data_IF_990292481997
#
_entry.id   IF_990292481997
#
_cell.length_a   1.000
_cell.length_b   1.000
_cell.length_c   1.000
_cell.angle_alpha   90.00
_cell.angle_beta   90.00
_cell.angle_gamma   90.00
#
_symmetry.space_group_name_H-M   'P 1'
#
loop_
_entity.id
_entity.type
_entity.pdbx_description
1 polymer ?
#
# COMPACT_ATOMS: atom_id res chain seq x y z
N UNK A 1 22.01 -7.43 -22.85
CA UNK A 1 21.03 -6.27 -22.70
C UNK A 1 19.89 -6.84 -21.67
N UNK A 2 20.07 -6.07 -19.98
CA UNK A 2 19.54 -6.97 -18.93
C UNK A 2 18.08 -7.26 -18.65
N UNK A 3 17.43 -7.99 -18.54
CA UNK A 3 15.87 -8.70 -18.49
C UNK A 3 15.12 -7.32 -17.76
N UNK A 4 15.09 -6.63 -16.87
CA UNK A 4 14.70 -5.16 -16.37
C UNK A 4 14.42 -4.76 -17.43
N UNK A 5 15.57 -3.84 -18.70
CA UNK A 5 15.07 -3.55 -20.04
C UNK A 5 14.32 -3.89 -20.96
N UNK A 6 13.94 -4.86 -20.67
CA UNK A 6 12.66 -5.99 -21.73
C UNK A 6 11.56 -5.71 -21.40
N UNK A 7 11.75 -6.02 -19.90
CA UNK A 7 10.28 -5.15 -19.40
C UNK A 7 9.60 -4.02 -19.52
N UNK A 8 10.60 -2.81 -19.16
CA UNK A 8 10.83 -1.35 -19.20
C UNK A 8 10.10 -1.26 -21.39
N UNK A 9 10.67 -1.96 -21.89
CA UNK A 9 10.26 -2.35 -23.36
C UNK A 9 9.00 -2.70 -23.44
N UNK A 10 8.18 -3.34 -22.80
CA UNK A 10 7.17 -4.09 -23.03
C UNK A 10 6.14 -3.00 -22.25
N UNK A 11 6.32 -2.67 -20.88
CA UNK A 11 5.56 -1.51 -20.48
C UNK A 11 5.39 -0.19 -21.56
N UNK A 12 6.24 0.07 -22.43
CA UNK A 12 6.46 1.16 -23.26
C UNK A 12 5.38 0.92 -24.18
N UNK A 13 5.49 -0.68 -25.06
CA UNK A 13 4.69 -1.14 -25.81
C UNK A 13 3.44 -1.20 -25.48
N UNK A 14 3.35 -1.14 -24.28
CA UNK A 14 1.45 -1.10 -23.90
C UNK A 14 0.89 0.40 -23.46
N UNK A 15 1.92 1.26 -24.26
CA UNK A 15 1.45 2.98 -24.37
C UNK A 15 0.94 3.56 -22.70
N UNK A 16 1.71 2.86 -21.45
CA UNK A 16 1.71 3.52 -20.10
C UNK A 16 2.60 4.64 -20.26
N UNK A 17 3.90 5.10 -20.89
CA UNK A 17 4.71 5.51 -20.88
C UNK A 17 4.51 6.99 -22.76
N UNK A 18 3.89 8.07 -22.07
CA UNK A 18 3.52 9.01 -22.94
C UNK A 18 4.29 10.01 -23.18
N UNK A 19 5.13 9.52 -24.00
CA UNK A 19 6.06 10.80 -24.67
C UNK A 19 7.00 10.65 -25.74
N UNK A 20 7.26 11.49 -26.85
CA UNK A 20 8.10 11.19 -27.31
C UNK A 20 9.66 11.25 -26.66
N UNK A 21 10.26 10.44 -26.00
CA UNK A 21 11.79 10.72 -25.25
C UNK A 21 12.84 10.78 -26.20
N UNK A 22 13.46 11.82 -25.80
CA UNK A 22 14.02 12.60 -27.25
C UNK A 22 15.62 12.49 -27.15
N UNK A 23 16.20 11.51 -25.83
CA UNK A 23 17.80 11.34 -25.68
C UNK A 23 17.76 9.98 -24.74
N UNK A 24 18.54 8.98 -24.82
CA UNK A 24 18.61 7.91 -23.69
C UNK A 24 18.63 8.46 -22.37
N UNK A 25 19.15 9.08 -22.09
CA UNK A 25 19.27 10.20 -20.57
C UNK A 25 17.97 10.79 -20.37
N UNK A 26 16.96 11.04 -20.79
CA UNK A 26 15.31 11.30 -20.49
C UNK A 26 15.35 9.95 -20.33
N UNK A 27 15.03 8.94 -20.64
CA UNK A 27 14.42 7.56 -20.80
C UNK A 27 15.01 7.05 -19.56
N UNK A 28 16.45 7.36 -19.28
CA UNK A 28 16.72 6.65 -18.27
C UNK A 28 16.52 7.33 -16.83
N UNK A 29 15.95 8.70 -16.82
CA UNK A 29 15.56 9.14 -15.60
C UNK A 29 14.15 8.80 -15.59
N UNK A 30 13.32 8.79 -16.36
CA UNK A 30 11.91 8.55 -16.40
C UNK A 30 12.13 6.84 -15.61
N UNK A 31 12.93 5.93 -16.53
CA UNK A 31 12.91 4.93 -15.74
C UNK A 31 13.43 4.90 -14.55
N UNK A 32 14.21 5.58 -13.84
CA UNK A 32 14.81 5.75 -12.38
C UNK A 32 13.60 6.53 -11.71
N UNK A 33 12.75 7.06 -12.31
CA UNK A 33 11.59 7.49 -11.31
C UNK A 33 10.31 6.51 -11.13
N UNK A 34 9.90 6.38 -12.15
CA UNK A 34 9.29 4.70 -11.99
C UNK A 34 9.92 4.07 -10.88
N UNK A 35 10.80 3.19 -10.98
CA UNK A 35 11.45 2.41 -10.08
C UNK A 35 11.44 2.42 -8.67
N UNK A 36 12.03 4.41 -8.60
CA UNK A 36 12.17 4.98 -6.92
C UNK A 36 10.55 4.70 -6.57
N UNK A 37 9.81 4.74 -7.43
CA UNK A 37 8.10 4.94 -6.90
C UNK A 37 7.65 3.53 -6.56
N UNK A 38 7.91 2.96 -7.08
CA UNK A 38 7.48 1.45 -7.14
C UNK A 38 8.49 0.50 -6.34
N UNK A 39 9.49 1.14 -5.64
CA UNK A 39 10.28 0.56 -4.51
C UNK A 39 9.40 1.46 -2.94
N UNK A 40 9.12 2.26 -3.04
CA UNK A 40 8.34 2.88 -2.29
C UNK A 40 6.84 2.44 -1.70
N UNK A 41 6.29 2.32 -3.06
CA UNK A 41 4.90 1.60 -2.64
C UNK A 41 5.65 0.27 -2.05
N UNK A 42 6.13 -0.53 -2.42
CA UNK A 42 6.61 -2.11 -2.03
C UNK A 42 6.73 -1.78 -0.50
N UNK A 43 7.60 -0.74 -0.18
CA UNK A 43 7.56 -0.71 1.39
C UNK A 43 6.52 -0.19 2.11
N UNK A 44 6.15 0.80 1.55
CA UNK A 44 4.78 1.10 2.17
C UNK A 44 3.94 0.05 2.86
N UNK A 45 3.36 -1.00 1.59
CA UNK A 45 2.65 -2.03 1.75
C UNK A 45 3.50 -2.92 2.94
N UNK A 46 4.70 -3.49 2.78
CA UNK A 46 5.77 -4.15 3.40
C UNK A 46 5.13 -3.85 5.34
N UNK A 47 5.44 -2.13 5.61
CA UNK A 47 5.45 -2.35 6.54
C UNK A 47 3.91 -2.57 6.89
N UNK A 48 2.88 -2.00 6.05
CA UNK A 48 1.28 -2.18 6.50
C UNK A 48 0.93 -3.79 6.90
N UNK A 49 1.83 -4.90 6.09
CA UNK A 49 1.70 -5.88 6.69
C UNK A 49 2.27 -6.78 7.71
N UNK A 50 3.60 -5.81 8.53
CA UNK A 50 3.91 -6.05 9.67
C UNK A 50 3.32 -5.10 10.92
N UNK A 51 2.15 -4.45 10.25
CA UNK A 51 1.36 -3.01 11.54
C UNK A 51 0.57 -4.16 12.48
N UNK A 52 1.25 -4.05 13.80
CA UNK A 52 0.14 -4.93 14.77
C UNK A 52 -0.50 -3.69 15.61
N UNK A 53 -1.40 -4.42 16.32
CA UNK A 53 -1.94 -3.66 17.20
C UNK A 53 -1.44 -2.67 18.39
N UNK A 54 0.18 -3.58 19.04
CA UNK A 54 0.78 -3.47 20.14
C UNK A 54 1.44 -2.41 20.24
N UNK A 55 1.67 -1.37 19.24
CA UNK A 55 2.03 -0.35 19.35
C UNK A 55 1.16 1.04 19.24
N UNK A 56 -0.55 0.36 19.10
CA UNK A 56 -1.43 1.68 19.47
C UNK A 56 -2.10 1.56 20.90
N UNK A 57 -2.71 2.47 21.37
CA UNK A 57 -2.95 2.99 22.54
C UNK A 57 -4.57 2.72 22.96
N UNK A 58 -4.88 2.76 21.85
CA UNK A 58 -6.53 1.82 21.45
C UNK A 58 -6.87 1.12 20.76
N UNK A 59 -8.42 0.79 19.99
CA UNK A 59 -8.22 0.45 18.65
C UNK A 59 -8.99 1.58 17.67
N UNK A 60 -9.49 2.79 17.80
CA UNK A 60 -9.45 3.33 17.09
C UNK A 60 -8.23 4.13 16.33
N UNK A 61 -7.30 4.66 17.46
CA UNK A 61 -6.25 4.96 17.12
C UNK A 61 -5.36 3.91 16.02
N UNK A 62 -5.05 2.75 16.54
CA UNK A 62 -5.22 1.62 15.29
C UNK A 62 -5.84 1.52 14.14
N UNK A 63 -6.98 1.39 13.80
CA UNK A 63 -8.04 1.78 13.03
C UNK A 63 -7.21 2.94 12.11
N UNK A 64 -7.45 4.30 12.75
CA UNK A 64 -6.52 5.21 11.84
C UNK A 64 -5.41 5.16 11.54
N UNK A 65 -4.76 4.71 12.24
CA UNK A 65 -3.44 4.00 11.94
C UNK A 65 -3.36 3.64 10.35
N UNK A 66 -4.03 2.38 9.97
CA UNK A 66 -3.89 1.72 9.40
C UNK A 66 -5.04 2.42 7.76
N UNK A 67 -6.21 3.24 8.23
CA UNK A 67 -6.35 4.00 7.23
C UNK A 67 -5.47 5.26 6.62
N UNK A 68 -4.16 5.46 7.79
CA UNK A 68 -3.36 6.77 7.16
C UNK A 68 -2.57 6.29 6.24
N UNK A 69 -2.16 4.93 6.13
CA UNK A 69 -1.33 3.91 5.45
C UNK A 69 -2.08 3.65 4.33
N UNK A 70 -2.69 3.13 4.10
CA UNK A 70 -3.72 2.71 3.10
C UNK A 70 -3.51 4.42 2.07
N UNK A 71 -4.06 4.95 3.06
CA UNK A 71 -4.52 6.64 1.89
C UNK A 71 -2.98 7.21 1.05
N UNK A 72 -1.60 6.86 1.74
CA UNK A 72 -0.65 7.51 1.31
C UNK A 72 -0.15 5.97 0.13
N UNK A 73 -0.10 4.71 0.39
CA UNK A 73 -0.20 3.82 -0.31
C UNK A 73 -1.03 4.15 -1.43
N UNK A 74 -2.59 4.73 -1.79
CA UNK A 74 -3.25 4.99 -2.63
C UNK A 74 -2.79 5.94 -3.42
N UNK A 75 -2.43 6.69 -2.66
CA UNK A 75 -2.06 8.56 -3.13
C UNK A 75 -0.29 8.11 -3.96
N UNK A 76 0.21 7.40 -3.62
CA UNK A 76 1.49 7.45 -3.99
C UNK A 76 1.73 5.50 -5.22
N UNK A 77 0.59 5.46 -5.20
CA UNK A 77 0.05 3.99 -6.21
C UNK A 77 -0.48 4.29 -7.43
N UNK A 78 -0.70 5.63 -7.89
CA UNK A 78 -1.42 5.95 -9.46
C UNK A 78 -1.29 4.93 -10.34
N UNK A 79 -0.81 4.26 -10.48
CA UNK A 79 -0.37 3.32 -11.84
C UNK A 79 -0.73 2.09 -11.42
N UNK A 80 -0.55 1.46 -10.06
CA UNK A 80 -0.59 0.06 -9.29
C UNK A 80 -2.09 0.07 -9.10
N UNK A 81 -2.43 -0.99 -8.48
CA UNK A 81 -4.29 -1.22 -7.57
C UNK A 81 -4.17 -1.21 -6.62
N UNK A 82 -5.42 0.07 -6.25
CA UNK A 82 -5.10 0.55 -4.83
C UNK A 82 -5.84 -0.63 -3.61
N UNK A 83 -5.04 -0.45 -2.75
CA UNK A 83 -5.69 -0.77 -1.66
C UNK A 83 -7.18 -0.87 -1.23
N UNK A 84 -8.29 -1.71 -1.72
CA UNK A 84 -9.79 -1.46 -1.23
C UNK A 84 -10.13 -1.73 0.07
N UNK A 85 -11.22 -0.89 0.17
CA UNK A 85 -11.40 -1.08 1.63
C UNK A 85 -11.86 -2.31 2.40
N UNK A 86 -12.41 -3.26 1.72
CA UNK A 86 -11.82 -4.92 2.37
C UNK A 86 -10.20 -4.91 2.59
N UNK A 87 -9.76 -4.55 1.70
CA UNK A 87 -8.14 -5.26 2.18
C UNK A 87 -7.82 -4.63 3.08
N UNK A 88 -8.15 -3.25 3.39
CA UNK A 88 -7.70 -2.11 4.21
C UNK A 88 -8.21 -3.04 5.92
N UNK A 89 -9.59 -3.56 5.75
CA UNK A 89 -10.64 -4.20 6.46
C UNK A 89 -9.51 -5.53 7.32
N UNK A 90 -8.97 -5.76 6.29
CA UNK A 90 -7.72 -7.52 6.62
C UNK A 90 -6.54 -6.79 6.98
N UNK A 91 -6.02 -6.10 6.55
CA UNK A 91 -4.74 -4.97 7.72
C UNK A 91 -5.00 -5.10 9.40
N UNK A 92 -6.22 -4.18 9.07
CA UNK A 92 -6.53 -4.31 10.34
C UNK A 92 -7.16 -5.12 11.47
N UNK A 93 -7.76 -6.29 10.70
CA UNK A 93 -7.96 -7.32 11.23
C UNK A 93 -6.86 -8.13 11.88
N UNK A 94 -5.90 -8.20 11.06
CA UNK A 94 -4.68 -9.42 10.88
C UNK A 94 -3.95 -8.66 12.03
N UNK A 95 -4.05 -7.51 12.07
CA UNK A 95 -2.87 -7.07 13.00
C UNK A 95 -3.43 -7.05 14.22
N UNK A 96 -4.77 -7.53 15.11
CA UNK A 96 -5.04 -7.56 16.04
C UNK A 96 -4.74 -8.83 17.27
N UNK A 97 -4.52 -8.69 18.28
CA UNK A 97 -4.64 -9.63 19.02
C UNK A 97 -5.63 -10.48 18.81
N UNK A 98 -5.17 -11.84 19.47
CA UNK A 98 -6.77 -12.74 19.22
C UNK A 98 -7.86 -12.34 20.15
N UNK A 99 -7.66 -12.01 21.11
CA UNK A 99 -8.90 -11.27 22.32
C UNK A 99 -9.38 -10.22 21.57
N UNK A 100 -9.39 -9.55 20.35
CA UNK A 100 -9.80 -8.50 20.18
C UNK A 100 -10.81 -8.90 18.96
N UNK A 101 -9.66 -9.51 18.05
CA UNK A 101 -10.14 -10.36 16.84
C UNK A 101 -11.62 -10.81 16.99
N UNK A 102 -11.62 -11.95 18.10
CA UNK A 102 -12.98 -12.46 18.79
C UNK A 102 -14.11 -11.67 18.68
N UNK A 103 -13.56 -10.25 19.71
CA UNK A 103 -14.38 -9.72 19.99
C UNK A 103 -15.34 -8.66 19.11
N UNK A 104 -14.62 -8.43 17.69
CA UNK A 104 -15.08 -8.02 16.61
C UNK A 104 -16.03 -8.72 15.31
N UNK A 105 -15.84 -10.33 15.97
CA UNK A 105 -17.20 -10.98 14.77
C UNK A 105 -18.20 -10.47 15.65
N UNK A 106 -18.23 -10.19 16.83
CA UNK A 106 -19.59 -9.71 18.03
C UNK A 106 -20.03 -8.40 17.48
N UNK A 107 -18.94 -7.40 16.63
CA UNK A 107 -19.78 -6.26 16.83
C UNK A 107 -19.09 -5.63 15.82
N UNK A 108 -19.49 -4.33 14.75
CA UNK A 108 -19.22 -3.63 14.73
C UNK A 108 -18.26 -2.65 15.04
N UNK A 109 -17.20 -1.66 14.60
CA UNK A 109 -15.98 -1.38 15.22
C UNK A 109 -16.38 -0.60 16.43
N UNK A 110 -17.52 0.38 15.65
CA UNK A 110 -18.29 1.18 17.33
C UNK A 110 -17.79 1.09 18.46
N UNK A 111 -18.86 -1.23 18.61
CA UNK A 111 -19.33 -1.15 19.90
C UNK A 111 -17.71 -1.59 20.82
N UNK A 112 -16.42 -1.63 20.19
CA UNK A 112 -15.34 -2.01 21.06
C UNK A 112 -15.12 -0.77 21.84
N UNK A 113 -15.04 0.08 21.20
CA UNK A 113 -14.82 1.92 22.41
C UNK A 113 -15.55 1.50 23.42
N UNK A 114 -16.77 0.81 23.72
CA UNK A 114 -17.67 0.97 24.76
C UNK A 114 -17.34 -0.40 25.94
N UNK A 115 -16.23 -1.09 25.26
CA UNK A 115 -16.03 -2.52 25.89
C UNK A 115 -14.66 -2.19 26.52
N UNK A 116 -14.30 -1.13 26.55
CA UNK A 116 -12.48 -1.74 27.11
C UNK A 116 -12.81 -0.12 28.29
#
# INVERSE_FOLDING_TARGET
MSEILRLLIDERKKGKIKGEVNSPDEMMREIAGILILLSRVNNLKENLERVRYVKSRNINEYDQYIKRMVQEINLVSEQEESISLNKQYQYFKNGLPGVLKDKLIFNEVQSLNRAI
#
